data_IF_308534243004
#
_entry.id   IF_308534243004
#
_cell.length_a   1.000
_cell.length_b   1.000
_cell.length_c   1.000
_cell.angle_alpha   90.00
_cell.angle_beta   90.00
_cell.angle_gamma   90.00
#
_symmetry.space_group_name_H-M   'P 1'
#
loop_
_entity.id
_entity.type
_entity.pdbx_description
1 polymer ?
#
# COMPACT_ATOMS: atom_id res chain seq x y z
N UNK A 1 30.99 -11.01 8.07
CA UNK A 1 30.28 -10.70 8.85
C UNK A 1 29.49 -11.37 10.21
N UNK A 2 29.36 -11.13 11.35
CA UNK A 2 28.36 -11.51 12.33
C UNK A 2 27.22 -11.38 11.63
N UNK A 3 26.45 -12.10 11.46
CA UNK A 3 24.97 -12.60 11.42
C UNK A 3 24.58 -12.99 12.91
N UNK A 4 23.65 -11.53 12.90
CA UNK A 4 23.04 -11.68 13.94
C UNK A 4 20.84 -12.24 13.78
N UNK A 5 20.86 -12.97 14.52
CA UNK A 5 19.47 -13.60 14.69
C UNK A 5 18.85 -13.37 15.88
N UNK A 6 16.98 -12.82 15.56
CA UNK A 6 16.73 -12.68 17.23
C UNK A 6 15.31 -12.70 16.85
N UNK A 7 14.42 -12.47 18.19
CA UNK A 7 13.16 -12.34 17.64
C UNK A 7 12.69 -11.79 18.86
N UNK A 8 11.43 -11.19 18.81
CA UNK A 8 11.05 -10.08 19.97
C UNK A 8 9.83 -11.51 20.62
N UNK A 9 9.24 -11.21 21.50
CA UNK A 9 7.88 -11.72 21.61
C UNK A 9 6.99 -11.06 22.58
N UNK A 10 6.25 -10.81 22.66
CA UNK A 10 4.97 -10.20 23.25
C UNK A 10 4.21 -11.21 23.92
N UNK A 11 2.87 -9.98 24.95
CA UNK A 11 1.92 -10.45 25.09
C UNK A 11 1.05 -9.54 24.35
N UNK A 12 -0.20 -10.25 23.15
CA UNK A 12 -0.87 -9.17 22.43
C UNK A 12 -1.95 -9.63 23.57
N UNK A 13 -3.04 -8.58 24.01
CA UNK A 13 -4.65 -8.62 24.56
C UNK A 13 -5.25 -9.52 23.91
N UNK A 14 -5.65 -8.73 22.56
CA UNK A 14 -6.51 -9.41 21.47
C UNK A 14 -5.94 -8.61 20.54
N UNK A 15 -6.43 -9.74 19.54
CA UNK A 15 -5.75 -8.99 17.78
C UNK A 15 -6.90 -8.22 17.43
N UNK A 16 -6.73 -7.09 16.93
CA UNK A 16 -7.54 -6.11 16.26
C UNK A 16 -7.89 -7.06 15.13
N UNK A 17 -9.14 -6.79 13.87
CA UNK A 17 -9.28 -6.65 12.81
C UNK A 17 -8.68 -5.96 11.92
N UNK A 18 -7.97 -6.23 11.30
CA UNK A 18 -7.31 -5.27 9.80
C UNK A 18 -7.68 -5.58 8.72
N UNK A 19 -7.68 -4.49 8.05
CA UNK A 19 -8.48 -4.62 6.37
C UNK A 19 -7.89 -3.64 5.69
N UNK A 20 -6.88 -3.74 4.82
CA UNK A 20 -6.09 -2.88 4.18
C UNK A 20 -6.42 -2.68 2.69
N UNK A 21 -6.85 -1.19 2.47
CA UNK A 21 -7.07 -0.52 0.78
C UNK A 21 -6.26 -0.04 0.62
N UNK A 22 -4.95 -1.10 -0.14
CA UNK A 22 -3.84 -0.34 -0.85
C UNK A 22 -4.36 0.80 -1.91
N UNK A 23 -3.98 1.60 -2.35
CA UNK A 23 -4.13 3.05 -3.15
C UNK A 23 -3.45 3.17 -3.99
N UNK A 24 -2.88 2.91 -5.37
CA UNK A 24 -2.21 3.73 -6.23
C UNK A 24 -2.55 4.23 -7.40
N UNK A 25 -2.08 5.53 -7.22
CA UNK A 25 -2.38 6.41 -8.20
C UNK A 25 -1.89 6.44 -8.90
N UNK A 26 -2.24 6.13 -10.11
CA UNK A 26 -1.28 6.19 -11.70
C UNK A 26 -1.55 7.17 -12.78
N UNK A 27 -0.99 7.83 -13.49
CA UNK A 27 -1.24 8.52 -14.73
C UNK A 27 -0.33 7.79 -16.34
N UNK A 28 -0.71 6.75 -17.01
CA UNK A 28 -0.15 6.17 -18.08
C UNK A 28 1.22 5.28 -17.38
N UNK A 29 1.45 4.78 -16.64
CA UNK A 29 2.48 3.96 -16.34
C UNK A 29 2.42 2.56 -16.31
N UNK A 30 1.52 2.07 -16.74
CA UNK A 30 1.02 0.44 -16.98
C UNK A 30 2.33 -0.52 -16.73
N UNK A 31 3.38 -0.38 -17.50
CA UNK A 31 4.34 -1.67 -17.10
C UNK A 31 4.92 -1.36 -15.60
N UNK A 32 4.69 -0.24 -14.67
CA UNK A 32 4.82 -0.17 -13.51
C UNK A 32 3.99 -0.89 -12.96
N UNK A 33 2.65 -0.01 -12.96
CA UNK A 33 1.87 -0.90 -12.42
C UNK A 33 1.60 -2.50 -12.25
N UNK A 34 1.65 -2.84 -13.67
CA UNK A 34 1.62 -4.28 -14.27
C UNK A 34 2.96 -5.15 -12.89
N UNK A 35 3.97 -4.57 -12.92
CA UNK A 35 5.11 -4.83 -12.20
C UNK A 35 4.55 -5.56 -10.75
N UNK A 36 3.90 -4.43 -10.22
CA UNK A 36 3.57 -4.20 -8.68
C UNK A 36 2.52 -4.80 -8.58
N UNK A 37 2.07 -5.34 -9.20
CA UNK A 37 0.54 -5.99 -9.71
C UNK A 37 0.75 -7.42 -9.31
N UNK A 38 1.51 -7.79 -10.22
CA UNK A 38 2.08 -9.47 -10.35
C UNK A 38 2.91 -9.67 -9.45
N UNK A 39 3.72 -8.81 -8.68
CA UNK A 39 4.39 -9.09 -7.39
C UNK A 39 3.44 -9.16 -6.27
N UNK A 40 2.14 -8.35 -5.95
CA UNK A 40 1.22 -8.31 -5.38
C UNK A 40 0.46 -10.02 -5.23
N UNK A 41 -0.07 -10.26 -6.19
CA UNK A 41 -0.66 -11.14 -6.63
C UNK A 41 -0.04 -12.60 -6.23
N UNK A 42 1.01 -12.94 -6.61
CA UNK A 42 2.37 -13.91 -6.18
C UNK A 42 2.48 -14.04 -4.73
N UNK A 43 2.14 -13.03 -3.84
CA UNK A 43 2.11 -12.69 -2.77
C UNK A 43 1.30 -12.91 -2.06
N UNK A 44 -0.15 -12.55 -2.55
CA UNK A 44 -1.64 -13.33 -2.12
C UNK A 44 -1.78 -14.78 -2.48
N UNK A 45 -1.34 -15.48 -3.24
CA UNK A 45 -1.09 -16.58 -3.57
C UNK A 45 -0.39 -17.62 -2.74
N UNK A 46 0.87 -17.43 -1.66
CA UNK A 46 1.27 -18.09 -1.03
C UNK A 46 0.29 -18.58 0.17
N UNK A 47 0.38 -19.70 0.56
CA UNK A 47 -0.23 -20.42 1.54
C UNK A 47 -0.66 -19.92 3.18
N UNK A 48 0.67 -19.33 3.66
CA UNK A 48 0.55 -17.93 4.33
C UNK A 48 0.10 -16.64 4.54
N UNK A 49 -0.44 -16.27 3.34
CA UNK A 49 -0.51 -15.41 3.34
C UNK A 49 -2.25 -14.89 2.60
N UNK A 50 -2.58 -16.46 1.92
CA UNK A 50 -4.00 -16.54 1.87
C UNK A 50 -4.96 -15.86 2.41
N UNK A 51 -5.40 -16.09 4.39
CA UNK A 51 -6.19 -15.38 4.61
C UNK A 51 -5.85 -13.91 4.74
N UNK A 52 -4.80 -12.88 4.16
CA UNK A 52 -4.63 -11.64 4.20
C UNK A 52 -5.92 -10.74 3.29
N UNK A 53 -6.79 -10.03 3.97
CA UNK A 53 -7.59 -9.50 2.77
C UNK A 53 -7.40 -8.28 2.54
N UNK A 54 -6.37 -7.86 1.42
CA UNK A 54 -6.10 -6.95 1.02
C UNK A 54 -6.64 -6.85 -0.06
N UNK A 55 -7.13 -5.22 -0.13
CA UNK A 55 -7.88 -4.52 -1.61
C UNK A 55 -6.31 -3.74 -2.35
N UNK A 56 -6.17 -4.08 -3.35
CA UNK A 56 -5.68 -2.89 -4.13
C UNK A 56 -5.92 -2.60 -5.56
N UNK A 57 -6.44 -1.34 -4.90
CA UNK A 57 -7.23 -0.41 -5.63
C UNK A 57 -6.09 0.52 -6.63
N UNK A 58 -6.86 0.63 -7.76
CA UNK A 58 -5.93 1.38 -8.72
C UNK A 58 -6.39 2.37 -9.54
N UNK A 59 -6.12 4.33 -9.13
CA UNK A 59 -6.75 5.09 -9.45
C UNK A 59 -6.32 5.05 -10.67
N UNK A 60 -6.86 5.56 -11.92
CA UNK A 60 -6.64 5.57 -12.90
C UNK A 60 -6.81 7.06 -13.62
N UNK A 61 -5.32 7.81 -13.12
CA UNK A 61 -5.91 9.24 -13.64
C UNK A 61 -6.10 9.60 -15.40
N UNK A 62 -5.10 8.25 -15.87
CA UNK A 62 -4.99 8.13 -17.41
C UNK A 62 -6.11 7.37 -18.24
N UNK A 63 -7.06 6.64 -17.74
CA UNK A 63 -7.72 6.42 -18.07
C UNK A 63 -7.93 4.92 -18.96
N UNK A 64 -6.20 4.25 -18.72
CA UNK A 64 -6.15 3.71 -19.67
C UNK A 64 -5.49 2.04 -19.12
N UNK A 65 -5.91 1.75 -17.83
CA UNK A 65 -5.85 0.52 -17.16
C UNK A 65 -6.53 -0.48 -17.86
N UNK A 66 -7.88 0.02 -17.97
CA UNK A 66 -8.98 -0.91 -18.52
C UNK A 66 -8.51 -1.50 -19.91
N UNK A 67 -8.14 -0.35 -21.02
CA UNK A 67 -7.90 -0.91 -22.30
C UNK A 67 -6.25 -1.84 -22.44
N UNK A 68 -5.58 -1.63 -21.43
CA UNK A 68 -4.46 -2.48 -21.14
C UNK A 68 -4.70 -4.23 -21.09
N UNK A 69 -4.56 -5.05 -21.65
CA UNK A 69 -5.27 -6.48 -21.65
C UNK A 69 -4.83 -7.24 -20.53
N UNK A 70 -3.67 -7.21 -20.31
CA UNK A 70 -3.45 -8.37 -19.18
C UNK A 70 -3.31 -7.51 -18.05
N UNK A 71 -3.51 -5.89 -17.72
CA UNK A 71 -4.06 -5.32 -16.22
C UNK A 71 -5.68 -5.51 -16.08
N UNK A 72 -5.82 -5.80 -17.43
CA UNK A 72 -7.91 -5.88 -17.24
C UNK A 72 -8.02 -6.84 -17.08
N UNK A 73 -7.13 -8.04 -17.44
CA UNK A 73 -7.74 -9.90 -17.54
C UNK A 73 -6.94 -9.45 -15.69
N UNK A 74 -6.26 -9.30 -15.63
CA UNK A 74 -6.15 -9.73 -13.84
C UNK A 74 -6.38 -9.36 -12.65
N UNK A 75 -7.43 -7.45 -13.30
CA UNK A 75 -8.82 -7.84 -12.47
C UNK A 75 -9.74 -7.93 -12.37
N UNK A 76 -10.11 -8.56 -13.67
CA UNK A 76 -11.27 -9.29 -13.88
C UNK A 76 -11.47 -11.03 -13.15
N UNK A 77 -9.29 -11.26 -13.19
CA UNK A 77 -9.57 -12.50 -12.17
C UNK A 77 -9.27 -12.64 -10.83
N UNK A 78 -9.62 -11.32 -10.26
CA UNK A 78 -9.38 -10.87 -9.10
C UNK A 78 -10.35 -10.04 -8.23
N UNK A 79 -11.49 -10.21 -8.72
CA UNK A 79 -12.05 -8.97 -8.60
C UNK A 79 -12.47 -8.03 -7.09
N UNK A 80 -12.62 -9.28 -6.00
CA UNK A 80 -12.23 -8.85 -4.82
C UNK A 80 -10.80 -8.02 -4.00
N UNK A 81 -10.07 -8.23 -5.11
CA UNK A 81 -8.85 -8.01 -4.75
C UNK A 81 -8.38 -6.53 -5.27
N UNK A 82 -8.83 -6.83 -6.94
CA UNK A 82 -8.20 -5.16 -7.74
C UNK A 82 -9.57 -5.10 -7.77
N UNK A 83 -9.48 -3.42 -7.48
CA UNK A 83 -9.97 -2.22 -8.57
C UNK A 83 -9.09 -1.39 -9.35
N UNK A 84 -9.87 -1.05 -10.43
CA UNK A 84 -9.66 -0.10 -10.78
C UNK A 84 -10.51 0.69 -11.18
N UNK A 85 -10.36 1.93 -10.85
CA UNK A 85 -11.21 2.84 -10.62
C UNK A 85 -10.42 4.02 -11.80
N UNK A 86 -11.84 4.42 -13.01
CA UNK A 86 -11.08 5.52 -13.71
C UNK A 86 -11.36 7.00 -12.90
N UNK A 87 -10.20 7.89 -13.42
CA UNK A 87 -10.58 9.35 -12.50
C UNK A 87 -10.07 9.91 -13.74
N UNK A 88 -10.45 11.38 -13.37
CA UNK A 88 -10.14 12.80 -14.19
C UNK A 88 -8.72 12.64 -13.71
N UNK A 89 -7.15 13.09 -14.63
CA UNK A 89 -6.74 13.62 -13.95
C UNK A 89 -6.42 15.08 -13.29
N UNK A 90 -6.16 15.03 -12.15
CA UNK A 90 -6.24 16.16 -11.21
C UNK A 90 -5.00 15.98 -10.22
N UNK A 91 -3.74 15.01 -10.78
CA UNK A 91 -2.56 15.23 -10.24
C UNK A 91 -2.77 13.91 -9.17
N UNK A 92 -1.23 13.47 -8.21
CA UNK A 92 -1.48 12.84 -7.36
C UNK A 92 -2.38 13.08 -6.14
N UNK A 93 -2.29 13.99 -5.59
CA UNK A 93 -3.48 14.96 -4.62
C UNK A 93 -4.42 14.68 -4.89
N UNK A 94 -5.25 14.73 -6.27
CA UNK A 94 -6.40 14.58 -6.89
C UNK A 94 -6.72 12.99 -6.78
N UNK A 95 -5.33 12.35 -7.30
CA UNK A 95 -5.68 10.40 -7.44
C UNK A 95 -5.64 9.75 -6.47
N UNK A 96 -4.60 10.46 -5.11
CA UNK A 96 -5.01 9.60 -3.84
C UNK A 96 -6.69 10.27 -3.02
N UNK A 97 -6.94 11.11 -3.17
CA UNK A 97 -8.47 11.62 -2.63
C UNK A 97 -9.28 11.04 -3.18
N UNK A 98 -9.29 10.39 -4.12
CA UNK A 98 -10.19 9.98 -5.24
C UNK A 98 -9.98 8.14 -4.34
N UNK A 99 -9.12 7.70 -3.91
CA UNK A 99 -9.46 6.34 -3.59
C UNK A 99 -9.67 6.04 -2.45
N UNK A 100 -9.16 7.50 -1.40
CA UNK A 100 -9.62 7.49 0.19
C UNK A 100 -11.01 7.51 0.15
N UNK A 101 -12.11 8.65 -0.47
CA UNK A 101 -13.51 8.95 -0.73
C UNK A 101 -14.06 6.92 -1.21
N UNK A 102 -13.29 6.36 -2.00
CA UNK A 102 -14.03 5.49 -2.31
C UNK A 102 -13.26 3.82 -1.16
N UNK A 103 -12.98 4.23 -0.51
CA UNK A 103 -12.96 3.82 0.45
C UNK A 103 -13.24 3.96 2.12
N UNK A 104 -13.89 5.01 2.13
CA UNK A 104 -14.61 5.92 3.11
C UNK A 104 -15.90 5.39 2.54
N UNK A 105 -16.48 5.25 1.53
CA UNK A 105 -17.71 4.87 0.70
C UNK A 105 -17.79 3.55 1.02
N UNK A 106 -17.01 2.31 0.76
CA UNK A 106 -16.98 1.50 0.76
C UNK A 106 -16.44 0.33 2.43
N UNK A 107 -16.12 1.59 3.51
CA UNK A 107 -15.60 0.90 4.50
C UNK A 107 -16.45 -0.15 5.28
N UNK A 108 -17.76 0.05 5.82
CA UNK A 108 -18.83 -0.41 6.33
C UNK A 108 -19.38 -2.04 5.26
N UNK A 109 -19.24 -1.85 3.94
CA UNK A 109 -19.44 -3.10 2.99
C UNK A 109 -18.44 -4.40 2.87
N UNK A 110 -17.28 -3.58 3.02
CA UNK A 110 -15.71 -4.31 2.79
C UNK A 110 -15.12 -4.58 4.44
N UNK A 111 -15.33 -3.61 5.33
CA UNK A 111 -14.61 -4.19 6.79
C UNK A 111 -13.23 -3.33 6.75
N UNK A 112 -13.12 -2.21 5.85
CA UNK A 112 -11.72 -1.66 5.82
C UNK A 112 -11.76 -1.12 6.73
N UNK A 113 -10.57 -0.85 7.89
CA UNK A 113 -9.89 -0.53 8.81
C UNK A 113 -9.00 0.69 8.14
N UNK A 114 -7.91 0.39 7.19
CA UNK A 114 -6.80 1.66 6.96
C UNK A 114 -6.66 1.65 5.39
N UNK A 115 -6.67 2.39 5.16
CA UNK A 115 -5.93 3.00 3.37
C UNK A 115 -4.78 3.07 3.82
N UNK A 116 -3.86 2.57 2.74
CA UNK A 116 -2.34 2.49 2.71
C UNK A 116 -1.99 3.35 1.06
N UNK A 117 -1.32 4.71 0.73
CA UNK A 117 -1.32 5.06 0.09
C UNK A 117 0.05 4.71 -0.76
N UNK A 118 0.11 4.44 -2.02
CA UNK A 118 1.39 3.67 -2.71
C UNK A 118 1.81 4.67 -4.05
N UNK A 119 2.69 5.13 -4.62
CA UNK A 119 3.16 5.72 -5.94
C UNK A 119 3.10 3.79 -6.80
N UNK A 120 2.75 4.53 -7.92
CA UNK A 120 3.00 3.15 -8.81
C UNK A 120 4.21 2.92 -9.53
N UNK A 121 5.55 3.74 -9.53
CA UNK A 121 6.77 3.70 -9.41
C UNK A 121 7.54 2.83 -8.23
N UNK A 122 7.55 3.01 -7.69
CA UNK A 122 7.97 2.74 -6.37
C UNK A 122 7.62 0.63 -6.64
N UNK A 123 9.38 0.07 -6.38
CA UNK A 123 9.80 -1.23 -6.10
C UNK A 123 9.52 -1.57 -4.76
N UNK A 124 7.45 -2.36 -4.70
CA UNK A 124 7.24 -2.52 -3.26
C UNK A 124 7.17 -4.29 -3.22
N UNK A 125 8.47 -3.99 -2.07
CA UNK A 125 8.44 -5.86 -1.42
C UNK A 125 7.05 -5.81 -0.41
N UNK A 126 6.15 -7.02 -0.94
CA UNK A 126 4.56 -7.05 -0.13
C UNK A 126 4.67 -7.44 1.23
N UNK A 127 6.09 -7.81 1.92
CA UNK A 127 6.53 -8.21 3.02
C UNK A 127 5.98 -7.14 3.32
N UNK A 128 5.58 -5.53 3.31
CA UNK A 128 5.03 -4.67 3.87
C UNK A 128 3.98 -5.03 4.49
N UNK A 129 3.05 -5.47 3.78
CA UNK A 129 1.60 -5.85 4.15
C UNK A 129 1.65 -6.55 5.70
N UNK A 130 2.52 -7.70 5.67
CA UNK A 130 2.55 -8.62 6.66
C UNK A 130 2.57 -7.92 7.96
N UNK A 131 3.81 -7.05 7.91
CA UNK A 131 4.50 -6.68 8.79
C UNK A 131 3.31 -5.63 9.06
N UNK A 132 2.78 -4.23 8.15
CA UNK A 132 1.38 -3.19 8.45
C UNK A 132 0.82 -3.95 9.50
N UNK A 133 0.21 -5.42 9.12
CA UNK A 133 -1.44 -6.49 9.81
C UNK A 133 -0.65 -6.82 10.61
N UNK A 134 0.31 -7.29 10.88
CA UNK A 134 1.00 -7.41 12.06
C UNK A 134 0.58 -6.48 13.62
N UNK A 135 1.18 -5.49 12.81
CA UNK A 135 1.70 -3.68 13.60
C UNK A 135 0.53 -3.52 14.01
N UNK A 136 -0.68 -3.19 13.28
CA UNK A 136 -1.80 -2.58 12.98
C UNK A 136 -2.91 -3.41 14.45
N UNK A 137 -2.77 -5.23 14.05
CA UNK A 137 -3.72 -5.68 14.74
C UNK A 137 -3.01 -6.15 16.24
N UNK A 138 -1.96 -5.38 16.62
CA UNK A 138 -1.30 -5.79 17.54
C UNK A 138 -1.24 -4.27 18.75
N UNK A 139 -1.94 -3.16 17.98
CA UNK A 139 -1.61 -2.18 18.52
C UNK A 139 -2.84 -1.63 19.90
N UNK A 140 -1.88 -0.60 20.66
CA UNK A 140 -3.52 -0.71 21.86
C UNK A 140 -4.16 0.20 21.32
N UNK A 141 -5.05 0.58 22.15
CA UNK A 141 -6.48 1.48 21.67
C UNK A 141 -5.90 2.76 22.16
N UNK A 142 -5.11 3.17 22.38
CA UNK A 142 -4.20 4.67 22.73
C UNK A 142 -3.44 5.01 21.52
N UNK A 143 -3.70 3.96 20.33
CA UNK A 143 -2.52 4.34 19.16
C UNK A 143 -3.95 3.78 18.12
N UNK A 144 -4.82 3.88 18.09
CA UNK A 144 -5.96 3.88 17.15
C UNK A 144 -5.78 4.85 15.63
N UNK A 145 -5.30 6.17 16.14
CA UNK A 145 -4.96 7.14 15.28
C UNK A 145 -3.42 7.33 14.66
N UNK A 146 -2.66 5.85 14.85
CA UNK A 146 -1.27 5.98 14.34
C UNK A 146 -1.39 6.13 12.44
N UNK A 147 -0.60 6.96 12.65
CA UNK A 147 -0.18 6.77 10.98
C UNK A 147 1.07 5.95 10.72
N UNK A 148 1.19 4.90 9.86
CA UNK A 148 2.66 4.18 9.54
C UNK A 148 2.81 5.04 8.09
N UNK A 149 4.20 5.00 8.18
CA UNK A 149 5.05 5.08 7.11
C UNK A 149 6.29 4.31 6.82
N UNK A 150 5.82 4.22 5.37
CA UNK A 150 7.17 2.82 5.12
C UNK A 150 8.70 4.18 4.62
N UNK A 151 9.80 2.78 4.91
CA UNK A 151 10.87 3.73 4.09
C UNK A 151 11.22 3.80 2.75
N UNK A 152 11.62 4.86 2.13
CA UNK A 152 11.93 4.30 0.56
C UNK A 152 13.50 4.40 0.43
N UNK A 153 14.06 3.49 -0.50
CA UNK A 153 15.14 3.03 -0.46
C UNK A 153 15.44 2.89 -2.17
N UNK A 154 16.78 3.37 -2.49
CA UNK A 154 16.92 3.65 -3.92
C UNK A 154 17.18 2.55 -4.16
N UNK A 155 16.87 1.85 -5.67
CA UNK A 155 16.92 1.23 -6.71
C UNK A 155 18.36 0.69 -6.86
N UNK A 156 18.78 1.70 -7.07
CA UNK A 156 20.53 1.92 -7.82
C UNK A 156 21.53 1.74 -6.53
N UNK A 157 21.45 1.96 -5.41
CA UNK A 157 22.01 1.93 -4.29
C UNK A 157 21.46 1.58 -3.16
N UNK A 158 21.04 0.17 -2.85
CA UNK A 158 19.91 -0.07 -2.01
C UNK A 158 20.34 -0.19 -0.68
N UNK A 159 21.72 0.64 -0.05
CA UNK A 159 21.75 0.94 1.42
C UNK A 159 21.45 2.42 1.63
N UNK A 160 21.30 3.27 0.78
CA UNK A 160 21.33 4.24 0.63
C UNK A 160 19.52 4.30 0.99
N UNK A 161 19.34 4.79 1.92
CA UNK A 161 17.97 5.74 2.42
C UNK A 161 17.25 6.70 1.36
N UNK A 162 16.20 6.97 1.20
CA UNK A 162 16.00 8.28 0.16
C UNK A 162 14.84 8.76 1.21
N UNK A 163 14.30 8.35 1.94
CA UNK A 163 12.75 9.21 2.04
C UNK A 163 12.91 7.97 3.51
N UNK A 164 12.69 8.47 4.96
CA UNK A 164 11.68 8.00 5.97
C UNK A 164 11.25 8.36 6.73
N UNK A 165 10.81 9.75 6.48
CA UNK A 165 9.90 11.08 6.62
C UNK A 165 10.30 12.20 6.42
N UNK A 166 9.14 13.35 6.70
CA UNK A 166 9.81 14.38 6.54
C UNK A 166 8.75 15.55 7.87
N UNK A 167 9.28 16.39 8.17
CA UNK A 167 8.52 17.38 8.45
C UNK A 167 8.10 18.52 7.86
N UNK A 168 6.83 18.73 7.61
CA UNK A 168 6.50 20.38 7.14
C UNK A 168 6.30 21.09 7.90
N UNK A 169 7.19 22.43 7.93
CA UNK A 169 7.67 23.79 9.00
C UNK A 169 7.79 24.81 7.82
N UNK A 170 6.93 25.87 8.07
CA UNK A 170 7.05 27.25 7.30
C UNK A 170 6.93 27.27 6.12
N UNK A 171 5.41 26.15 5.54
CA UNK A 171 5.50 25.87 4.00
C UNK A 171 6.32 25.50 3.14
N UNK A 172 7.31 24.73 4.17
CA UNK A 172 8.33 23.59 3.20
C UNK A 172 8.71 22.41 3.94
N UNK A 173 8.59 22.02 3.28
CA UNK A 173 9.52 20.26 3.54
C UNK A 173 10.52 20.27 3.85
N UNK A 174 10.71 19.63 5.25
CA UNK A 174 12.26 19.78 5.82
C UNK A 174 12.70 18.03 5.94
N UNK A 175 13.56 17.39 5.41
CA UNK A 175 14.41 16.31 5.88
C UNK A 175 15.17 16.24 6.89
N UNK A 176 14.79 15.44 7.86
CA UNK A 176 15.28 15.35 9.42
C UNK A 176 16.16 14.26 9.14
N UNK A 177 17.31 14.20 8.03
CA UNK A 177 18.22 14.17 8.03
C UNK A 177 19.89 14.56 8.08
N UNK A 178 20.84 14.03 9.31
CA UNK A 178 21.47 14.56 9.70
C UNK A 178 22.53 14.48 8.54
#
# INVERSE_FOLDING_TARGET
>A
VPQLSGWYEGKCQEEKPVRIAAVVCTFKREPYVLRNLKSVLRFLERPENASMNLCYWLVDNGRTLSEHEEISRLAAQHPDTIRIIPNRNVGGAGGFTRGMIEAIEEKERLGLTHVQMMDDDAVMDPELFVRAYGFLGMRKDEWEDITLGGSLWREDFPYIQQAAGEWFRDFAVQNDFP
#
